data_IF_963936101539
#
_entry.id   IF_963936101539
#
_cell.length_a   1.000
_cell.length_b   1.000
_cell.length_c   1.000
_cell.angle_alpha   90.00
_cell.angle_beta   90.00
_cell.angle_gamma   90.00
#
_symmetry.space_group_name_H-M   'P 1'
#
loop_
_entity.id
_entity.type
_entity.pdbx_description
1 polymer ?
#
# COMPACT_ATOMS: atom_id res chain seq x y z
N UNK A 1 2.29 -3.45 -29.28
CA UNK A 1 2.56 -4.00 -27.62
C UNK A 1 1.20 -4.07 -26.86
N UNK A 2 1.34 -5.79 -27.14
CA UNK A 2 -0.31 -6.07 -26.59
C UNK A 2 -0.09 -5.49 -24.35
N UNK A 3 -0.89 -4.50 -24.47
CA UNK A 3 -0.83 -4.69 -23.09
C UNK A 3 -1.45 -5.74 -22.34
N UNK A 4 -0.73 -6.57 -21.64
CA UNK A 4 -1.05 -7.29 -20.72
C UNK A 4 -1.61 -6.71 -19.62
N UNK A 5 -2.98 -6.43 -19.71
CA UNK A 5 -3.72 -5.95 -18.30
C UNK A 5 -3.75 -7.16 -17.03
N UNK A 6 -2.98 -6.17 -16.22
CA UNK A 6 -2.73 -6.97 -14.66
C UNK A 6 -3.86 -7.15 -14.01
N UNK A 7 -4.35 -8.48 -13.67
CA UNK A 7 -5.38 -9.07 -12.74
C UNK A 7 -6.06 -7.76 -11.47
N UNK A 8 -4.72 -7.00 -11.65
CA UNK A 8 -5.13 -6.43 -10.29
C UNK A 8 -5.48 -4.63 -10.74
N UNK A 9 -5.30 -4.29 -12.36
CA UNK A 9 -5.83 -3.34 -12.41
C UNK A 9 -7.58 -2.51 -12.56
N UNK A 10 -7.78 -1.37 -12.12
CA UNK A 10 -8.67 -1.45 -12.26
C UNK A 10 -9.69 -1.25 -13.73
N UNK A 11 -11.08 -1.38 -13.61
CA UNK A 11 -11.53 -1.39 -14.69
C UNK A 11 -12.10 0.17 -15.25
N UNK A 12 -12.35 -0.12 -16.93
CA UNK A 12 -12.50 1.22 -16.74
C UNK A 12 -13.99 2.45 -16.34
N UNK A 13 -14.73 1.04 -15.55
CA UNK A 13 -15.97 1.87 -14.75
C UNK A 13 -15.80 2.07 -13.87
N UNK A 14 -14.40 1.46 -12.95
CA UNK A 14 -13.56 1.58 -11.70
C UNK A 14 -12.72 3.45 -11.74
N UNK A 15 -12.15 3.23 -12.91
CA UNK A 15 -11.71 4.15 -13.45
C UNK A 15 -12.72 5.05 -13.53
N UNK A 16 -13.69 5.62 -14.27
CA UNK A 16 -14.57 6.71 -14.18
C UNK A 16 -15.84 7.18 -12.69
N UNK A 17 -15.86 5.85 -11.61
CA UNK A 17 -16.12 6.09 -10.30
C UNK A 17 -14.71 7.04 -9.84
N UNK A 18 -14.10 6.60 -9.30
CA UNK A 18 -12.62 7.20 -9.32
C UNK A 18 -12.91 8.79 -9.14
N UNK A 19 -13.23 8.75 -10.79
CA UNK A 19 -12.35 10.75 -11.75
C UNK A 19 -13.91 11.21 -11.02
N UNK A 20 -15.25 10.92 -10.77
CA UNK A 20 -16.48 11.21 -10.22
C UNK A 20 -16.71 11.51 -8.89
N UNK A 21 -15.90 10.38 -7.79
CA UNK A 21 -16.13 10.73 -6.57
C UNK A 21 -14.80 10.91 -5.75
N UNK A 22 -14.14 11.17 -6.78
CA UNK A 22 -12.26 11.28 -5.87
C UNK A 22 -11.98 10.12 -4.95
N UNK A 23 -12.79 9.15 -5.47
CA UNK A 23 -12.15 7.77 -4.18
C UNK A 23 -12.65 6.33 -5.02
N UNK A 24 -12.01 5.24 -5.11
CA UNK A 24 -12.36 4.12 -5.11
C UNK A 24 -12.12 3.27 -4.02
N UNK A 25 -13.13 1.70 -3.73
CA UNK A 25 -12.70 0.87 -2.95
C UNK A 25 -13.71 1.15 -2.34
N UNK A 26 -13.48 -0.13 -1.24
CA UNK A 26 -12.84 -0.78 -0.53
C UNK A 26 -12.10 -1.80 -1.67
N UNK A 27 -10.65 -2.28 -1.17
CA UNK A 27 -9.75 -2.92 -1.76
C UNK A 27 -9.43 -4.42 -0.73
N UNK A 28 -9.17 -5.60 -0.68
CA UNK A 28 -8.83 -6.23 -0.17
C UNK A 28 -7.50 -6.82 -0.83
N UNK A 29 -6.58 -6.21 0.63
CA UNK A 29 -5.15 -6.32 0.56
C UNK A 29 -4.33 -7.44 1.09
N UNK A 30 -5.25 -7.97 1.93
CA UNK A 30 -4.86 -9.15 2.69
C UNK A 30 -6.21 -9.87 3.92
N UNK A 31 -6.32 -10.62 3.82
CA UNK A 31 -7.39 -11.05 4.98
C UNK A 31 -7.42 -10.41 5.85
N UNK A 32 -8.65 -10.56 6.93
CA UNK A 32 -8.42 -10.02 7.79
C UNK A 32 -7.01 -10.60 9.22
N UNK A 33 -7.08 -11.93 9.17
CA UNK A 33 -6.68 -12.50 9.84
C UNK A 33 -4.85 -11.91 9.95
N UNK A 34 -4.41 -12.49 8.39
CA UNK A 34 -3.55 -12.11 7.88
C UNK A 34 -2.97 -10.37 8.36
N UNK A 35 -3.85 -9.64 7.78
CA UNK A 35 -3.54 -8.24 8.37
C UNK A 35 -3.26 -8.40 10.03
N UNK A 36 -4.06 -8.54 10.58
CA UNK A 36 -3.99 -8.45 12.15
C UNK A 36 -2.66 -9.49 12.65
N UNK A 37 -2.10 -9.98 11.71
CA UNK A 37 -1.39 -11.22 12.04
C UNK A 37 0.58 -10.20 12.05
N UNK A 38 0.43 -9.73 10.07
CA UNK A 38 1.25 -8.74 10.21
C UNK A 38 1.34 -7.46 10.97
N UNK A 39 0.44 -7.22 11.52
CA UNK A 39 0.63 -5.80 12.35
C UNK A 39 1.04 -6.07 13.59
N UNK A 40 0.42 -7.18 14.41
CA UNK A 40 0.70 -7.64 15.70
C UNK A 40 2.26 -7.73 16.39
N UNK A 41 2.55 -8.64 14.89
CA UNK A 41 3.65 -9.23 15.48
C UNK A 41 4.65 -8.97 14.45
N UNK A 42 4.64 -8.36 13.55
CA UNK A 42 5.62 -7.33 12.68
C UNK A 42 5.89 -5.85 13.61
N UNK A 43 4.87 -5.45 11.86
CA UNK A 43 5.25 -3.95 11.86
C UNK A 43 5.09 -3.07 13.26
N UNK A 44 3.93 -3.38 13.89
CA UNK A 44 4.03 -2.52 15.28
C UNK A 44 4.94 -3.14 16.08
N UNK A 45 5.94 -3.52 16.49
CA UNK A 45 6.94 -4.06 17.17
C UNK A 45 8.22 -3.04 16.55
N UNK A 46 8.31 -3.30 14.88
CA UNK A 46 9.37 -2.66 14.58
C UNK A 46 9.13 -1.45 14.75
N UNK A 47 8.07 -0.79 14.43
CA UNK A 47 8.10 0.79 14.46
C UNK A 47 8.53 1.57 15.90
N UNK A 48 8.80 0.66 17.05
CA UNK A 48 9.37 1.18 18.31
C UNK A 48 10.78 0.93 18.02
N UNK A 49 11.73 1.06 16.91
CA UNK A 49 12.99 0.62 17.04
C UNK A 49 13.16 1.48 15.76
N UNK A 50 13.54 2.74 16.34
CA UNK A 50 14.24 4.06 15.33
C UNK A 50 15.18 4.17 14.75
N UNK A 51 16.24 3.35 14.83
CA UNK A 51 18.01 3.77 15.10
C UNK A 51 18.05 3.64 13.44
N UNK A 52 16.92 3.26 12.41
CA UNK A 52 17.35 3.52 11.15
C UNK A 52 16.26 4.14 10.40
N UNK A 53 15.33 5.13 11.16
CA UNK A 53 14.35 5.72 10.56
C UNK A 53 15.10 7.27 9.81
N UNK A 54 14.40 7.44 9.11
CA UNK A 54 14.96 8.71 8.28
C UNK A 54 14.51 10.26 9.30
N UNK A 55 13.28 9.79 9.58
CA UNK A 55 13.18 11.01 10.52
C UNK A 55 13.57 11.07 11.86
N UNK A 56 14.52 11.02 12.82
CA UNK A 56 14.79 10.70 14.20
C UNK A 56 13.71 11.95 15.22
N UNK A 57 13.75 12.77 14.95
CA UNK A 57 13.39 13.52 15.45
C UNK A 57 11.81 13.77 15.60
N UNK A 58 11.28 13.61 14.51
CA UNK A 58 9.86 13.53 15.06
C UNK A 58 9.53 12.47 15.39
N UNK A 59 7.89 12.59 16.00
CA UNK A 59 7.66 12.19 16.66
C UNK A 59 6.45 11.10 16.68
N UNK A 60 6.31 11.47 14.88
CA UNK A 60 5.48 10.78 14.14
C UNK A 60 6.31 9.42 13.07
N UNK A 61 5.29 8.45 12.76
CA UNK A 61 6.17 7.74 11.51
C UNK A 61 5.88 7.81 10.27
N UNK A 62 6.54 8.75 9.77
CA UNK A 62 6.66 8.90 8.54
C UNK A 62 7.31 8.32 7.68
N UNK A 63 7.39 7.44 6.13
CA UNK A 63 8.27 7.19 5.26
C UNK A 63 8.78 5.95 6.39
N UNK A 64 8.07 5.15 6.96
CA UNK A 64 8.53 3.61 7.95
C UNK A 64 8.98 3.01 6.83
N UNK A 65 8.26 3.04 5.36
CA UNK A 65 8.59 1.97 4.64
C UNK A 65 10.23 1.72 3.99
N UNK A 66 10.82 3.00 4.38
CA UNK A 66 12.25 3.33 3.98
C UNK A 66 13.12 2.55 4.60
N UNK A 67 12.51 2.04 6.21
CA UNK A 67 13.26 1.16 6.95
C UNK A 67 13.22 -0.03 7.63
N UNK A 68 11.36 -0.27 7.38
CA UNK A 68 10.79 -1.49 7.59
C UNK A 68 10.52 -2.01 6.53
N UNK A 69 10.68 -3.05 6.27
CA UNK A 69 10.65 -4.11 5.09
C UNK A 69 8.98 -4.54 4.57
N UNK A 70 8.57 -4.84 5.93
CA UNK A 70 7.00 -5.20 5.41
C UNK A 70 6.34 -4.07 5.43
N UNK A 71 6.47 -2.71 6.12
CA UNK A 71 5.95 -1.45 5.24
C UNK A 71 6.25 -1.63 3.97
N UNK A 72 7.41 -1.50 3.59
CA UNK A 72 7.74 -1.35 1.90
C UNK A 72 7.01 -2.59 1.42
N UNK A 73 7.02 -3.75 1.60
CA UNK A 73 6.28 -4.50 0.34
C UNK A 73 4.81 -4.31 0.72
N UNK A 74 4.09 -3.62 1.53
CA UNK A 74 2.66 -3.36 1.23
C UNK A 74 2.75 -2.22 0.25
N UNK A 75 3.54 -1.19 0.93
CA UNK A 75 3.42 0.11 -0.56
C UNK A 75 4.00 -0.29 -1.86
N UNK A 76 4.47 -1.45 -2.11
CA UNK A 76 5.01 -1.84 -3.69
C UNK A 76 4.24 -3.20 -3.96
N UNK A 77 2.96 -3.08 -3.11
CA UNK A 77 2.17 -4.80 -3.72
C UNK A 77 1.58 -4.31 -4.85
N UNK A 78 1.82 -5.15 -6.03
CA UNK A 78 1.37 -5.28 -7.43
C UNK A 78 -0.28 -5.22 -7.20
N UNK A 79 -0.47 -5.41 -6.16
CA UNK A 79 -2.83 -4.73 -5.63
C UNK A 79 -3.08 -3.73 -5.92
N UNK A 80 -1.99 -2.72 -5.14
CA UNK A 80 -1.66 -1.34 -4.89
C UNK A 80 -1.32 -0.10 -6.11
N UNK A 81 -0.02 -0.80 -6.94
CA UNK A 81 0.66 -0.12 -7.59
C UNK A 81 -0.25 -0.17 -8.85
N UNK A 82 -1.05 -1.12 -9.59
CA UNK A 82 -1.43 -1.71 -10.85
C UNK A 82 -2.75 -0.84 -10.91
N UNK A 83 -3.40 -0.61 -9.34
CA UNK A 83 -4.46 0.06 -9.63
C UNK A 83 -4.27 1.74 -9.66
N UNK A 84 -3.06 2.24 -8.75
CA UNK A 84 -2.81 3.26 -9.15
C UNK A 84 -1.86 3.77 -10.66
N UNK A 85 -1.46 2.92 -11.34
CA UNK A 85 -1.47 3.03 -12.25
C UNK A 85 -2.44 3.17 -13.30
N UNK A 86 -3.42 2.69 -12.95
CA UNK A 86 -4.86 2.25 -13.56
C UNK A 86 -5.24 4.06 -13.78
N UNK A 87 -4.93 4.89 -12.49
CA UNK A 87 -5.38 6.38 -12.27
C UNK A 87 -4.36 7.12 -12.93
N UNK A 88 -3.24 6.68 -12.82
CA UNK A 88 -2.18 7.60 -13.28
C UNK A 88 -0.56 7.73 -14.14
N UNK A 89 -1.36 6.73 -14.64
CA UNK A 89 -0.01 5.48 -15.94
C UNK A 89 1.02 5.45 -14.87
#
# INVERSE_FOLDING_TARGET
MQNITSIHSLSDSQVRQFDEQGVIGPFTLLEREEALSLWNHRIRKELLYRQNCVFQDSKLNYDRHLDIKSVQEIVCSPQIVEKLKSIMG
#
